data_IF_022417533828
#
_entry.id   IF_022417533828
#
_cell.length_a   1.000
_cell.length_b   1.000
_cell.length_c   1.000
_cell.angle_alpha   90.00
_cell.angle_beta   90.00
_cell.angle_gamma   90.00
#
_symmetry.space_group_name_H-M   'P 1'
#
loop_
_entity.id
_entity.type
_entity.pdbx_description
1 polymer ?
#
# COMPACT_ATOMS: atom_id res chain seq x y z
N UNK A 1 -8.72 22.44 -51.01
CA UNK A 1 -7.47 21.86 -50.74
C UNK A 1 -6.78 22.53 -49.46
N UNK A 2 -7.68 21.90 -48.06
CA UNK A 2 -7.45 22.32 -46.64
C UNK A 2 -7.77 21.11 -45.95
N UNK A 3 -8.03 20.05 -46.71
CA UNK A 3 -7.95 18.59 -45.37
C UNK A 3 -6.95 17.63 -45.15
N UNK A 4 -5.98 18.11 -46.68
CA UNK A 4 -4.71 17.14 -46.08
C UNK A 4 -3.68 17.53 -44.70
N UNK A 5 -3.69 18.70 -44.38
CA UNK A 5 -2.90 19.06 -43.47
C UNK A 5 -3.51 18.80 -41.80
N UNK A 6 -4.56 18.44 -41.85
CA UNK A 6 -5.16 18.37 -40.78
C UNK A 6 -5.22 17.17 -40.04
N UNK A 7 -4.74 16.03 -40.65
CA UNK A 7 -5.00 14.33 -40.57
C UNK A 7 -3.66 14.28 -39.61
N UNK A 8 -2.58 14.61 -40.28
CA UNK A 8 -1.23 14.09 -39.56
C UNK A 8 -0.75 15.26 -38.10
N UNK A 9 -1.34 16.76 -38.23
CA UNK A 9 -1.10 17.23 -37.15
C UNK A 9 -2.07 16.72 -36.00
N UNK A 10 -3.31 16.21 -36.12
CA UNK A 10 -4.12 15.78 -35.36
C UNK A 10 -3.81 14.19 -34.70
N UNK A 11 -2.86 13.27 -35.53
CA UNK A 11 -2.49 12.52 -35.17
C UNK A 11 -0.57 12.41 -34.38
N UNK A 12 0.00 13.57 -34.88
CA UNK A 12 1.39 14.33 -34.31
C UNK A 12 0.66 14.70 -32.56
N UNK A 13 -0.25 15.37 -32.71
CA UNK A 13 -0.71 15.75 -31.05
C UNK A 13 -1.26 14.53 -30.25
N UNK A 14 -1.45 13.88 -30.80
CA UNK A 14 -2.50 12.33 -30.25
C UNK A 14 -1.25 11.74 -29.77
N UNK A 15 0.10 11.19 -30.74
CA UNK A 15 1.09 10.82 -30.26
C UNK A 15 1.96 11.92 -28.92
N UNK A 16 2.41 13.03 -29.58
CA UNK A 16 2.17 14.21 -28.14
C UNK A 16 1.96 13.64 -27.01
N UNK A 17 0.23 13.65 -26.56
CA UNK A 17 -0.58 13.29 -25.74
C UNK A 17 -0.23 12.35 -25.11
N UNK A 18 -0.03 11.03 -25.61
CA UNK A 18 0.60 10.29 -25.04
C UNK A 18 1.81 9.60 -25.05
N UNK A 19 2.82 10.57 -25.38
CA UNK A 19 4.10 10.70 -24.61
C UNK A 19 4.33 11.66 -23.19
N UNK A 20 3.43 12.72 -23.69
CA UNK A 20 3.26 13.69 -22.38
C UNK A 20 2.70 12.42 -21.13
N UNK A 21 1.62 11.65 -21.16
CA UNK A 21 0.76 10.77 -20.30
C UNK A 21 1.89 9.92 -19.63
N UNK A 22 2.95 9.22 -21.01
CA UNK A 22 4.15 8.49 -20.18
C UNK A 22 4.52 9.12 -19.39
N UNK A 23 4.79 10.44 -20.02
CA UNK A 23 6.31 10.76 -18.96
C UNK A 23 5.76 11.55 -17.43
N UNK A 24 4.20 11.75 -17.78
CA UNK A 24 3.68 12.55 -16.29
C UNK A 24 3.27 10.94 -15.06
N UNK A 25 3.17 10.23 -15.87
CA UNK A 25 2.49 8.90 -15.36
C UNK A 25 3.35 7.83 -14.97
N UNK A 26 4.06 7.46 -15.83
CA UNK A 26 4.97 6.26 -15.50
C UNK A 26 6.10 6.76 -15.01
N UNK A 27 6.29 6.96 -13.92
CA UNK A 27 7.41 7.46 -13.06
C UNK A 27 8.97 6.45 -13.87
N UNK A 28 10.08 6.88 -13.96
CA UNK A 28 10.96 6.14 -14.56
C UNK A 28 11.14 5.49 -13.46
N UNK A 29 11.93 3.75 -13.82
CA UNK A 29 12.06 2.91 -13.04
C UNK A 29 13.55 3.52 -11.52
N UNK A 30 13.09 3.55 -10.34
CA UNK A 30 13.70 4.05 -9.96
C UNK A 30 15.47 3.33 -10.16
N UNK A 31 16.64 4.41 -9.56
CA UNK A 31 17.80 3.38 -9.96
C UNK A 31 17.72 3.09 -8.61
N UNK A 32 17.83 1.48 -8.92
CA UNK A 32 18.53 0.54 -7.89
C UNK A 32 18.15 -0.40 -8.59
N UNK A 33 18.59 -1.42 -7.78
CA UNK A 33 18.33 -3.59 -7.91
C UNK A 33 17.08 -3.21 -8.20
N UNK A 34 16.81 -3.88 -9.48
CA UNK A 34 15.15 -4.51 -9.39
C UNK A 34 15.12 -5.63 -8.55
N UNK A 35 13.70 -5.94 -7.98
CA UNK A 35 13.44 -6.53 -7.06
C UNK A 35 13.09 -7.80 -8.24
N UNK A 36 13.44 -9.08 -8.10
CA UNK A 36 13.39 -10.43 -8.62
C UNK A 36 11.94 -10.69 -8.61
N UNK A 37 11.60 -10.90 -10.09
CA UNK A 37 10.37 -11.20 -10.42
C UNK A 37 9.61 -12.66 -9.67
N UNK A 38 10.47 -13.17 -8.96
CA UNK A 38 10.01 -14.60 -8.31
C UNK A 38 10.17 -14.59 -6.76
N UNK A 39 9.38 -14.91 -6.22
CA UNK A 39 9.55 -15.11 -4.47
C UNK A 39 10.57 -15.60 -4.31
N UNK A 40 11.53 -14.56 -3.50
CA UNK A 40 12.40 -14.91 -3.09
C UNK A 40 12.35 -15.20 -1.16
N UNK A 41 13.72 -16.38 -1.04
CA UNK A 41 13.43 -16.81 0.46
C UNK A 41 15.00 -15.61 1.50
N UNK A 42 14.51 -14.95 2.37
CA UNK A 42 14.79 -14.20 3.38
C UNK A 42 15.35 -14.85 3.80
N UNK A 43 16.72 -15.34 3.80
CA UNK A 43 18.00 -15.91 4.94
C UNK A 43 18.43 -14.93 6.22
N UNK A 44 18.79 -13.63 5.95
CA UNK A 44 19.35 -12.95 6.65
C UNK A 44 18.05 -11.89 8.24
N UNK A 45 17.90 -12.37 9.34
CA UNK A 45 17.32 -11.30 9.71
C UNK A 45 15.66 -12.10 9.84
N UNK A 46 15.76 -13.04 9.82
CA UNK A 46 14.14 -14.22 10.12
C UNK A 46 13.74 -13.81 11.26
N UNK A 47 14.09 -14.05 12.20
CA UNK A 47 13.58 -13.45 13.35
C UNK A 47 12.95 -12.47 13.51
N UNK A 48 13.78 -11.15 13.37
CA UNK A 48 13.63 -9.89 12.90
C UNK A 48 12.14 -9.46 12.06
N UNK A 49 12.18 -10.16 11.01
CA UNK A 49 11.03 -10.36 10.10
C UNK A 49 9.73 -10.88 10.80
N UNK A 50 9.76 -12.17 11.49
CA UNK A 50 9.13 -13.10 11.75
C UNK A 50 8.34 -12.40 12.25
N UNK A 51 9.03 -11.63 13.63
CA UNK A 51 8.13 -10.36 14.80
C UNK A 51 7.66 -9.58 14.42
N UNK A 52 8.76 -8.71 13.89
CA UNK A 52 7.77 -7.54 12.93
C UNK A 52 6.64 -7.96 12.43
N UNK A 53 6.12 -8.70 11.42
CA UNK A 53 5.13 -9.38 10.95
C UNK A 53 3.82 -9.66 11.77
N UNK A 54 4.19 -10.99 12.87
CA UNK A 54 3.52 -11.60 13.54
C UNK A 54 2.77 -10.45 14.23
N UNK A 55 3.70 -9.36 15.33
CA UNK A 55 3.77 -8.56 16.44
C UNK A 55 3.20 -7.09 15.22
N UNK A 56 2.79 -6.86 14.35
CA UNK A 56 2.78 -6.04 13.42
C UNK A 56 1.07 -5.44 14.21
N UNK A 57 0.61 -4.51 13.10
CA UNK A 57 -0.56 -3.59 13.31
C UNK A 57 -1.78 -4.52 12.17
N UNK A 58 -1.49 -5.76 11.87
CA UNK A 58 -2.27 -6.02 10.98
C UNK A 58 -3.12 -6.30 11.05
N UNK A 59 -4.18 -5.78 9.60
CA UNK A 59 -5.62 -6.22 10.38
C UNK A 59 -5.77 -7.38 8.70
N UNK A 60 -7.37 -8.21 9.29
CA UNK A 60 -7.44 -9.75 8.11
C UNK A 60 -9.02 -9.89 8.47
N UNK A 61 -9.15 -10.92 7.37
CA UNK A 61 -10.55 -11.13 7.11
C UNK A 61 -10.71 -12.18 8.13
N UNK A 62 -10.15 -12.85 9.11
CA UNK A 62 -9.98 -13.73 9.91
C UNK A 62 -10.11 -15.39 9.39
N UNK A 63 -9.67 -15.33 8.41
CA UNK A 63 -9.53 -16.77 7.47
C UNK A 63 -8.50 -17.89 8.45
N UNK A 64 -8.37 -19.13 8.11
CA UNK A 64 -8.14 -20.13 8.72
C UNK A 64 -6.86 -20.66 8.76
N UNK A 65 -6.34 -20.40 7.05
CA UNK A 65 -5.29 -20.84 6.03
C UNK A 65 -4.45 -20.46 6.53
N UNK A 66 -3.80 -20.36 5.06
CA UNK A 66 -2.24 -19.91 4.98
C UNK A 66 -2.27 -18.47 5.33
N UNK A 67 -1.33 -17.66 5.78
CA UNK A 67 -1.57 -16.44 6.02
C UNK A 67 -0.45 -15.67 5.00
N UNK A 68 -0.75 -14.78 4.74
CA UNK A 68 0.29 -13.66 3.30
C UNK A 68 -0.47 -12.54 4.32
N UNK A 69 1.31 -12.30 4.25
CA UNK A 69 0.75 -10.30 4.95
C UNK A 69 1.35 -9.50 3.50
N UNK A 70 0.50 -8.48 3.83
CA UNK A 70 1.05 -7.58 2.78
C UNK A 70 1.19 -5.88 3.32
N UNK A 71 1.98 -4.86 3.15
CA UNK A 71 2.60 -3.73 3.66
C UNK A 71 2.56 -3.30 2.63
N UNK A 72 1.73 -1.89 3.01
CA UNK A 72 1.27 -1.05 1.88
C UNK A 72 1.24 0.46 2.47
N UNK A 73 0.64 1.66 1.94
CA UNK A 73 -0.25 2.91 2.47
C UNK A 73 -1.28 3.06 1.46
N UNK A 74 -2.47 3.89 1.89
CA UNK A 74 -3.42 4.02 1.04
C UNK A 74 -3.40 4.29 -0.21
N UNK A 75 -2.57 5.38 -1.18
CA UNK A 75 -2.34 6.13 -2.15
C UNK A 75 -1.58 4.88 -3.00
N UNK A 76 -0.87 3.83 -2.60
CA UNK A 76 -0.25 2.78 -3.32
C UNK A 76 -1.21 2.06 -4.29
N UNK A 77 -1.33 2.37 -6.09
CA UNK A 77 -1.89 2.30 -6.94
C UNK A 77 -1.84 0.46 -6.78
N UNK A 78 -0.20 0.11 -7.28
CA UNK A 78 -0.31 -1.59 -7.37
C UNK A 78 0.03 -2.61 -5.97
N UNK A 79 -0.79 -1.49 -4.65
CA UNK A 79 -1.16 -2.18 -3.79
C UNK A 79 -2.84 -2.45 -3.71
N UNK A 80 -3.39 -1.37 -4.03
CA UNK A 80 -5.02 -0.89 -4.65
C UNK A 80 -5.10 -2.42 -5.58
N UNK A 81 -4.78 -2.30 -7.10
CA UNK A 81 -4.64 -3.17 -7.79
C UNK A 81 -4.39 -4.76 -7.28
N UNK A 82 -3.46 -4.97 -6.69
CA UNK A 82 -3.17 -6.00 -5.97
C UNK A 82 -4.26 -6.81 -5.76
N UNK A 83 -4.90 -6.18 -4.43
CA UNK A 83 -6.23 -6.42 -3.68
C UNK A 83 -7.36 -6.74 -4.61
N UNK A 84 -7.26 -5.68 -5.37
CA UNK A 84 -9.20 -6.11 -6.45
C UNK A 84 -8.43 -7.11 -6.82
N UNK A 85 -7.76 -7.60 -7.97
CA UNK A 85 -7.13 -8.16 -8.64
C UNK A 85 -7.23 -10.18 -7.23
N UNK A 86 -6.52 -9.80 -6.59
CA UNK A 86 -5.82 -11.29 -6.08
C UNK A 86 -6.40 -11.83 -5.03
N UNK A 87 -6.76 -10.56 -3.76
CA UNK A 87 -7.75 -11.15 -2.71
C UNK A 87 -8.72 -12.02 -2.49
N UNK A 88 -9.94 -11.74 -3.80
CA UNK A 88 -10.94 -12.35 -3.61
C UNK A 88 -10.63 -14.49 -4.43
N UNK A 89 -9.76 -14.34 -5.45
CA UNK A 89 -9.05 -15.62 -5.43
C UNK A 89 -7.85 -16.08 -4.33
N UNK A 90 -7.28 -15.60 -3.33
CA UNK A 90 -7.10 -15.88 -2.39
C UNK A 90 -7.91 -16.26 -1.07
N UNK A 91 -8.47 -15.17 -1.01
CA UNK A 91 -9.62 -15.46 -0.21
C UNK A 91 -10.57 -16.93 -0.73
N UNK A 92 -10.82 -17.46 -1.56
CA UNK A 92 -11.35 -18.46 -1.92
C UNK A 92 -10.88 -19.71 -2.14
N UNK A 93 -9.05 -19.53 -1.35
CA UNK A 93 -8.63 -20.16 -1.39
C UNK A 93 -8.51 -20.39 0.10
N UNK A 94 -9.31 -20.21 0.82
CA UNK A 94 -8.64 -19.80 2.24
C UNK A 94 -7.39 -19.18 2.98
N UNK A 95 -7.10 -18.16 2.15
CA UNK A 95 -5.71 -17.09 2.45
C UNK A 95 -6.32 -16.24 3.34
N UNK A 96 -5.31 -16.54 4.50
CA UNK A 96 -5.56 -15.25 5.60
C UNK A 96 -4.22 -13.97 5.26
N UNK A 97 -5.38 -13.02 4.07
CA UNK A 97 -4.63 -11.93 3.95
C UNK A 97 -4.16 -10.60 5.16
N UNK A 98 -3.03 -10.56 6.02
CA UNK A 98 -3.32 -9.67 6.80
C UNK A 98 -2.19 -8.23 6.68
N UNK A 99 -3.06 -7.11 6.33
CA UNK A 99 -2.95 -6.06 5.63
C UNK A 99 -2.14 -4.89 6.40
N UNK A 100 -1.03 -4.87 6.97
CA UNK A 100 -0.43 -3.64 7.48
C UNK A 100 -0.02 -2.28 6.61
N UNK A 101 -1.09 -1.35 6.58
CA UNK A 101 -1.00 -0.16 6.06
C UNK A 101 -0.15 0.63 7.48
N UNK A 102 0.66 1.54 6.79
CA UNK A 102 1.46 2.64 7.54
C UNK A 102 1.19 4.30 6.86
N UNK A 103 0.55 4.83 7.76
CA UNK A 103 0.83 6.53 6.91
C UNK A 103 2.60 7.27 6.68
N UNK A 104 2.98 7.59 5.31
CA UNK A 104 3.77 7.93 4.90
C UNK A 104 4.28 9.20 6.01
N UNK A 105 5.17 9.50 6.66
CA UNK A 105 5.65 10.54 7.16
C UNK A 105 6.10 11.63 6.28
N UNK A 106 5.56 12.64 6.20
CA UNK A 106 5.97 14.07 5.59
C UNK A 106 4.96 14.00 4.44
N UNK A 107 3.78 12.89 4.51
CA UNK A 107 2.99 12.53 3.03
C UNK A 107 1.60 12.09 3.47
N UNK A 108 1.25 11.37 4.39
CA UNK A 108 -0.23 11.42 5.02
C UNK A 108 -0.70 12.85 5.43
N UNK A 109 -1.70 12.92 4.78
CA UNK A 109 -2.57 14.36 5.96
C UNK A 109 -3.53 13.61 7.05
N UNK A 110 -3.95 14.79 7.81
CA UNK A 110 -4.52 14.59 8.73
C UNK A 110 -5.53 13.24 8.91
N UNK A 111 -6.52 13.48 7.80
CA UNK A 111 -7.34 12.06 7.87
C UNK A 111 -6.81 10.48 7.52
N UNK A 112 -5.75 10.78 6.95
CA UNK A 112 -5.21 9.00 6.83
C UNK A 112 -4.55 8.91 8.19
N UNK A 113 -3.63 9.39 9.14
CA UNK A 113 -3.02 9.73 9.78
C UNK A 113 -4.43 9.37 10.81
N UNK A 114 -5.64 9.92 11.05
CA UNK A 114 -6.41 9.92 12.17
C UNK A 114 -7.17 8.12 11.27
N UNK A 115 -7.15 7.52 10.46
CA UNK A 115 -7.88 6.46 9.93
C UNK A 115 -6.85 5.43 10.47
N UNK A 116 -5.54 5.65 10.22
CA UNK A 116 -4.51 4.46 10.12
C UNK A 116 -4.56 4.43 11.82
N UNK A 117 -4.46 5.27 12.46
CA UNK A 117 -4.20 4.90 14.07
C UNK A 117 -5.58 4.25 14.65
N UNK A 118 -6.65 4.74 13.70
CA UNK A 118 -7.85 3.98 14.25
C UNK A 118 -8.01 2.30 13.84
N UNK A 119 -7.38 2.04 12.56
CA UNK A 119 -7.06 0.99 11.79
C UNK A 119 -6.08 -0.17 12.30
N UNK A 120 -5.29 0.28 13.75
CA UNK A 120 -4.19 0.16 13.73
C UNK A 120 -4.82 -0.05 15.73
N UNK A 121 -5.03 0.77 15.94
CA UNK A 121 -5.33 0.29 17.53
C UNK A 121 -6.57 -0.96 17.75
N UNK A 122 -7.58 -0.39 16.77
CA UNK A 122 -8.55 -1.44 16.11
C UNK A 122 -8.41 -3.23 16.24
N UNK A 123 -7.34 -2.82 14.96
CA UNK A 123 -7.42 -4.21 13.94
C UNK A 123 -8.69 -4.36 13.73
N UNK A 124 -9.51 -3.37 13.24
CA UNK A 124 -10.94 -4.08 12.76
C UNK A 124 -11.08 -4.13 10.73
N UNK A 125 -10.82 -5.47 10.42
CA UNK A 125 -11.29 -5.35 9.07
C UNK A 125 -12.66 -4.94 8.58
N UNK A 126 -13.76 -4.48 8.75
CA UNK A 126 -15.08 -3.03 8.34
C UNK A 126 -13.85 -2.22 8.10
N UNK A 127 -12.83 -1.51 9.15
CA UNK A 127 -12.64 -0.32 8.62
C UNK A 127 -11.64 -0.29 7.36
N UNK A 128 -10.67 -1.47 7.18
CA UNK A 128 -10.07 -1.46 5.99
C UNK A 128 -11.11 -1.75 4.99
N UNK A 129 -11.76 -2.55 4.85
CA UNK A 129 -12.67 -3.17 3.69
C UNK A 129 -13.07 -1.79 3.51
N UNK A 130 -13.93 -0.81 3.92
CA UNK A 130 -14.95 0.23 3.94
C UNK A 130 -13.71 1.17 3.14
N UNK A 131 -13.01 1.36 4.08
CA UNK A 131 -11.45 2.73 3.61
C UNK A 131 -10.94 1.97 2.11
N UNK A 132 -10.99 0.95 1.67
CA UNK A 132 -10.41 0.62 0.66
C UNK A 132 -11.34 1.03 -0.96
N UNK A 133 -12.61 -0.21 -0.47
CA UNK A 133 -13.52 -0.23 -1.37
C UNK A 133 -14.57 0.83 -1.66
N UNK A 134 -14.28 1.65 -1.12
CA UNK A 134 -15.03 3.22 -0.83
C UNK A 134 -14.50 4.30 -1.97
N UNK A 135 -15.18 5.30 -2.70
CA UNK A 135 -14.09 6.11 -3.17
C UNK A 135 -13.37 7.20 -2.71
N UNK A 136 -12.38 7.19 -3.00
CA UNK A 136 -11.31 8.53 -2.05
C UNK A 136 -11.59 9.61 -1.71
N UNK A 137 -11.74 9.77 0.16
CA UNK A 137 -12.11 10.74 0.49
C UNK A 137 -13.52 10.47 1.05
N UNK A 138 -14.15 9.54 0.90
CA UNK A 138 -15.85 9.27 1.34
C UNK A 138 -15.84 8.83 2.71
N UNK A 139 -14.60 8.48 3.29
CA UNK A 139 -14.87 7.42 4.76
C UNK A 139 -15.13 8.24 5.98
N UNK A 140 -14.33 9.88 5.83
CA UNK A 140 -14.85 10.69 6.81
C UNK A 140 -16.12 10.95 6.66
N UNK A 141 -16.89 11.18 5.63
CA UNK A 141 -18.17 11.73 5.27
C UNK A 141 -19.16 10.72 5.36
N UNK A 142 -19.11 9.47 5.45
CA UNK A 142 -19.92 8.13 5.13
C UNK A 142 -19.73 7.54 6.79
N UNK A 143 -18.75 7.29 7.28
CA UNK A 143 -18.97 6.73 8.79
C UNK A 143 -17.85 7.77 9.71
N UNK A 144 -18.15 9.25 9.49
CA UNK A 144 -17.31 9.89 10.83
C UNK A 144 -16.10 10.18 10.99
N UNK A 145 -15.39 11.45 11.05
CA UNK A 145 -13.63 11.39 11.25
C UNK A 145 -13.56 10.76 12.34
N UNK A 146 -12.50 9.54 12.57
CA UNK A 146 -11.75 9.78 13.42
C UNK A 146 -11.45 10.44 14.01
N UNK A 147 -10.86 10.49 15.36
CA UNK A 147 -10.25 11.68 16.28
C UNK A 147 -8.77 11.54 16.09
N UNK A 148 -8.85 12.78 16.40
CA UNK A 148 -7.29 13.31 15.48
C UNK A 148 -6.01 12.57 16.56
N UNK A 149 -4.74 12.10 15.48
CA UNK A 149 -3.87 12.05 16.20
C UNK A 149 -3.12 12.79 17.43
N UNK A 150 -3.49 13.87 16.95
CA UNK A 150 -2.18 15.24 17.87
C UNK A 150 -3.02 15.01 19.67
N UNK A 151 -2.90 14.94 20.30
CA UNK A 151 -2.87 15.46 21.71
C UNK A 151 -3.08 13.99 22.09
N UNK A 152 -3.28 12.61 21.34
CA UNK A 152 -3.31 11.37 22.46
C UNK A 152 -2.28 10.49 21.68
N UNK A 153 -1.28 10.54 23.09
CA UNK A 153 -0.07 9.56 23.36
C UNK A 153 -0.26 7.73 22.42
N UNK A 154 -1.62 7.30 22.70
CA UNK A 154 -2.12 6.28 22.24
C UNK A 154 -2.49 6.04 20.80
N UNK A 155 -3.20 7.34 20.41
CA UNK A 155 -3.58 7.09 19.29
C UNK A 155 -1.97 7.99 18.03
N UNK A 156 -1.11 8.66 19.11
CA UNK A 156 0.73 8.78 18.17
C UNK A 156 0.98 7.35 18.28
N UNK A 157 0.79 6.17 19.24
CA UNK A 157 1.54 4.78 19.46
C UNK A 157 1.22 4.20 18.23
N UNK A 158 -0.26 4.13 18.22
CA UNK A 158 -0.81 3.54 17.10
C UNK A 158 -0.40 4.39 15.54
N UNK A 159 -0.55 5.12 15.27
CA UNK A 159 0.08 5.66 14.03
C UNK A 159 1.45 5.32 13.57
N UNK A 160 2.38 5.35 14.71
CA UNK A 160 3.94 4.80 14.92
C UNK A 160 3.71 3.87 14.02
N UNK A 161 3.32 2.73 15.13
CA UNK A 161 3.27 1.19 15.32
C UNK A 161 3.30 0.48 13.47
N UNK A 162 2.77 1.34 13.00
CA UNK A 162 3.01 0.33 11.16
C UNK A 162 4.27 1.59 10.82
N UNK A 163 4.34 2.04 11.08
CA UNK A 163 5.74 2.73 10.45
C UNK A 163 6.78 2.10 11.17
N UNK A 164 6.85 1.57 12.28
CA UNK A 164 7.50 1.14 12.39
C UNK A 164 8.00 -0.30 12.12
N UNK A 165 7.10 -0.83 12.22
CA UNK A 165 6.85 -2.34 11.56
C UNK A 165 7.31 -2.41 9.78
N UNK A 166 7.17 -1.39 9.41
CA UNK A 166 7.45 -1.00 8.04
C UNK A 166 8.91 -0.84 7.82
N UNK A 167 9.48 -0.07 8.93
CA UNK A 167 10.88 0.54 9.04
C UNK A 167 11.85 -1.20 9.43
N UNK A 168 11.24 -1.62 10.42
CA UNK A 168 11.74 -2.84 10.50
C UNK A 168 12.19 -4.02 9.25
N UNK A 169 11.12 -4.05 8.58
CA UNK A 169 10.82 -4.78 7.62
C UNK A 169 11.72 -4.63 6.22
N UNK A 170 11.89 -3.37 6.13
CA UNK A 170 12.91 -2.52 5.35
C UNK A 170 13.76 -2.62 5.49
N UNK A 171 14.40 -2.77 6.53
CA UNK A 171 15.79 -2.97 6.80
C UNK A 171 16.33 -4.50 6.83
N UNK A 172 15.13 -5.63 7.16
CA UNK A 172 15.43 -7.12 6.63
C UNK A 172 15.66 -7.50 5.47
N UNK A 173 14.93 -6.62 4.18
CA UNK A 173 15.47 -6.66 3.19
C UNK A 173 16.21 -6.19 2.50
N UNK A 174 16.67 -4.95 3.16
CA UNK A 174 18.08 -4.58 2.88
C UNK A 174 19.71 -5.38 2.70
N UNK A 175 19.48 -5.64 3.90
CA UNK A 175 20.30 -6.80 4.19
C UNK A 175 20.21 -7.99 3.77
N UNK A 176 19.30 -8.27 3.22
CA UNK A 176 18.93 -9.48 2.15
C UNK A 176 19.34 -9.06 0.67
N UNK A 177 19.85 -7.74 0.58
CA UNK A 177 20.44 -6.75 -0.81
C UNK A 177 19.13 -6.38 -1.88
N UNK A 178 17.59 -6.27 -0.80
CA UNK A 178 16.30 -5.62 -1.91
C UNK A 178 16.19 -4.63 -1.15
N UNK A 179 15.87 -3.69 -2.00
CA UNK A 179 14.48 -2.47 -1.18
C UNK A 179 13.49 -3.09 -1.20
N UNK A 180 12.76 -2.13 -0.03
CA UNK A 180 11.35 -2.85 0.37
C UNK A 180 10.40 -1.50 -0.52
N UNK A 181 9.79 -2.62 -1.54
CA UNK A 181 9.02 -1.51 -2.31
C UNK A 181 7.63 -2.36 -1.95
N UNK A 182 6.29 -1.09 -2.23
CA UNK A 182 5.45 -2.16 -2.09
C UNK A 182 4.74 -1.77 -3.14
N UNK A 183 3.32 -2.97 -3.11
CA UNK A 183 3.43 -3.96 -2.10
C UNK A 183 4.12 -4.84 -1.49
N UNK A 184 4.33 -4.93 -0.49
CA UNK A 184 5.36 -5.82 0.41
C UNK A 184 4.17 -7.38 0.97
N UNK A 185 4.81 -8.60 -0.02
CA UNK A 185 4.82 -9.83 0.45
C UNK A 185 4.99 -10.87 1.15
N UNK A 186 4.55 -11.33 2.07
CA UNK A 186 5.46 -12.21 2.77
C UNK A 186 4.86 -13.13 3.08
#
# INVERSE_FOLDING_TARGET
MRIAILAPVLAFLLFISGFVYIALYEKPPVPGKQLPKTPQTVTVGVAELTDALSNGPWVSPGLTGKVLYKIGFRSCGDCINYELTEFPALHAANVDTRVILYARRGNADATEEAIIADLTCKRDWTIYSRWMEDVPDAYPVVYGMPPMVQGSTQREACLEWGRVVRDRVANVMQQNGWPMEVPALF
#
